data_IF_753421188653
#
_entry.id   IF_753421188653
#
_cell.length_a   1.000
_cell.length_b   1.000
_cell.length_c   1.000
_cell.angle_alpha   90.00
_cell.angle_beta   90.00
_cell.angle_gamma   90.00
#
_symmetry.space_group_name_H-M   'P 1'
#
loop_
_entity.id
_entity.type
_entity.pdbx_description
1 polymer ?
#
# COMPACT_ATOMS: atom_id res chain seq x y z
N UNK A 1 24.71 56.90 61.83
CA UNK A 1 23.62 56.07 62.56
C UNK A 1 24.03 55.00 61.24
N UNK A 2 24.06 53.30 61.39
CA UNK A 2 25.52 53.22 62.85
C UNK A 2 25.61 51.44 61.98
N UNK A 3 26.37 50.69 62.71
CA UNK A 3 27.26 49.66 62.09
C UNK A 3 26.20 48.31 62.14
N UNK A 4 27.28 47.40 61.66
CA UNK A 4 26.95 46.16 61.29
C UNK A 4 26.59 44.80 60.71
N UNK A 5 26.96 44.19 59.93
CA UNK A 5 27.85 42.90 60.41
C UNK A 5 28.20 42.06 59.36
N UNK A 6 29.60 41.53 59.92
CA UNK A 6 30.65 40.34 58.89
C UNK A 6 29.96 39.29 58.02
N UNK A 7 30.07 38.80 56.83
CA UNK A 7 30.57 37.66 56.62
C UNK A 7 30.32 36.36 57.17
N UNK A 8 30.12 35.73 56.25
CA UNK A 8 30.69 34.47 55.85
C UNK A 8 30.03 33.55 54.87
N UNK A 9 31.08 32.49 54.44
CA UNK A 9 31.33 32.35 52.96
C UNK A 9 29.82 31.03 52.50
N UNK A 10 29.87 30.50 51.05
CA UNK A 10 29.03 29.19 50.36
C UNK A 10 28.99 28.15 50.49
N UNK A 11 28.05 27.55 50.05
CA UNK A 11 27.81 26.33 49.40
C UNK A 11 28.10 24.75 49.63
N UNK A 12 27.14 23.97 49.78
CA UNK A 12 27.54 22.44 49.92
C UNK A 12 25.89 21.91 49.19
N UNK A 13 25.92 21.66 48.25
CA UNK A 13 24.89 20.61 47.44
C UNK A 13 23.38 20.21 47.83
N UNK A 14 22.87 20.50 46.77
CA UNK A 14 22.05 19.04 46.13
C UNK A 14 20.87 19.25 46.10
N UNK A 15 19.86 18.84 45.15
CA UNK A 15 18.67 18.05 44.95
C UNK A 15 17.49 18.82 44.71
N UNK A 16 16.86 18.47 43.44
CA UNK A 16 15.44 18.47 43.17
C UNK A 16 14.72 19.05 42.24
N UNK A 17 13.86 18.49 41.03
CA UNK A 17 12.79 19.09 40.25
C UNK A 17 12.10 20.13 41.05
N UNK A 18 10.78 20.76 40.87
CA UNK A 18 9.91 20.18 39.45
C UNK A 18 9.48 21.29 39.14
N UNK A 19 8.10 21.02 37.62
CA UNK A 19 7.19 21.69 37.41
C UNK A 19 6.36 23.05 37.29
N UNK A 20 6.30 22.87 35.60
CA UNK A 20 4.87 23.94 34.75
C UNK A 20 5.32 25.69 34.58
N UNK A 21 4.89 25.88 33.57
CA UNK A 21 3.93 26.87 33.01
C UNK A 21 3.81 27.03 31.70
N UNK A 22 2.84 26.57 30.36
CA UNK A 22 2.06 27.39 29.96
C UNK A 22 2.61 28.70 28.76
N UNK A 23 2.28 28.42 27.59
CA UNK A 23 1.71 29.48 26.48
C UNK A 23 1.18 29.38 25.34
N UNK A 24 0.62 29.24 25.09
CA UNK A 24 -0.34 29.70 23.72
C UNK A 24 -0.06 31.15 22.87
N UNK A 25 0.24 31.72 22.04
CA UNK A 25 -0.69 31.59 21.03
C UNK A 25 -0.67 31.85 19.60
N UNK A 26 -1.76 31.85 18.28
CA UNK A 26 -2.45 32.31 17.56
C UNK A 26 -2.51 32.61 15.75
N UNK A 27 -2.96 32.04 15.13
CA UNK A 27 -3.71 33.13 13.75
C UNK A 27 -3.10 32.71 12.89
N UNK A 28 -3.73 32.78 11.93
CA UNK A 28 -5.53 33.50 11.16
C UNK A 28 -5.08 32.95 9.93
N UNK A 29 -6.20 32.90 9.10
CA UNK A 29 -7.03 33.34 7.59
C UNK A 29 -7.66 32.64 6.92
N UNK A 30 -9.10 33.00 6.70
CA UNK A 30 -9.49 33.29 5.33
C UNK A 30 -9.60 32.44 4.00
N UNK A 31 -11.31 32.38 3.78
CA UNK A 31 -12.02 32.47 2.57
C UNK A 31 -11.53 31.27 1.09
N UNK A 32 -13.01 31.13 0.88
CA UNK A 32 -13.32 30.60 -0.05
C UNK A 32 -13.70 31.35 -1.90
N UNK A 33 -13.74 30.40 -2.77
CA UNK A 33 -14.19 31.33 -4.21
C UNK A 33 -13.02 30.92 -5.66
N UNK A 34 -13.04 30.39 -6.02
CA UNK A 34 -14.49 29.54 -7.29
C UNK A 34 -14.65 28.56 -8.23
N UNK A 35 -15.34 28.24 -8.66
CA UNK A 35 -15.41 26.96 -10.12
C UNK A 35 -15.54 28.11 -11.51
N UNK A 36 -15.31 27.14 -12.40
CA UNK A 36 -15.41 25.95 -13.15
C UNK A 36 -15.27 25.26 -14.13
N UNK A 37 -14.77 23.75 -14.62
CA UNK A 37 -15.40 23.63 -15.96
C UNK A 37 -15.54 22.44 -16.08
N UNK A 38 -16.76 21.71 -16.60
CA UNK A 38 -16.99 20.40 -17.43
C UNK A 38 -17.71 20.47 -18.16
N UNK A 39 -17.58 19.85 -19.16
CA UNK A 39 -18.35 19.49 -20.55
C UNK A 39 -19.10 18.22 -20.79
N UNK A 40 -20.34 18.72 -21.66
CA UNK A 40 -20.74 17.21 -22.07
C UNK A 40 -21.57 17.15 -23.82
N UNK A 41 -21.28 17.40 -24.46
CA UNK A 41 -22.14 17.45 -25.99
C UNK A 41 -23.60 16.30 -25.61
N UNK A 42 -24.70 16.45 -26.50
CA UNK A 42 -24.75 16.13 -28.02
C UNK A 42 -26.60 16.57 -28.08
N UNK A 43 -26.61 17.33 -29.41
CA UNK A 43 -27.82 17.07 -30.57
C UNK A 43 -29.02 17.67 -29.97
N UNK A 44 -29.88 17.98 -31.40
CA UNK A 44 -30.68 18.33 -31.40
C UNK A 44 -31.34 17.88 -32.60
N UNK A 45 -32.96 17.96 -32.80
CA UNK A 45 -33.59 16.80 -34.02
C UNK A 45 -33.81 17.06 -35.47
N UNK A 46 -33.76 15.97 -36.40
CA UNK A 46 -34.70 15.98 -37.15
C UNK A 46 -34.65 14.74 -37.70
N UNK A 47 -35.68 13.42 -37.95
CA UNK A 47 -37.03 13.67 -38.59
C UNK A 47 -37.70 12.66 -38.57
N UNK A 48 -39.16 13.06 -38.62
CA UNK A 48 -40.50 12.06 -38.71
C UNK A 48 -40.83 11.22 -39.34
N UNK A 49 -41.69 10.09 -38.80
CA UNK A 49 -42.24 8.84 -39.36
C UNK A 49 -43.10 8.96 -40.23
N UNK A 50 -43.57 7.40 -40.79
CA UNK A 50 -44.51 7.05 -41.79
C UNK A 50 -44.13 5.45 -41.92
N UNK A 51 -45.10 5.00 -41.20
CA UNK A 51 -45.26 3.44 -41.57
C UNK A 51 -46.26 3.41 -42.53
N UNK A 52 -47.25 2.76 -43.46
CA UNK A 52 -46.99 1.24 -42.66
C UNK A 52 -47.00 0.08 -44.24
N UNK A 53 -47.05 -1.40 -43.80
CA UNK A 53 -48.09 -2.40 -44.54
C UNK A 53 -47.19 -3.66 -44.32
N UNK A 54 -48.14 -4.56 -43.32
CA UNK A 54 -48.01 -6.51 -43.32
C UNK A 54 -48.76 -6.92 -44.84
N UNK A 55 -48.92 -8.06 -44.72
CA UNK A 55 -48.43 -9.21 -44.31
C UNK A 55 -48.15 -10.50 -44.80
N UNK A 56 -48.65 -11.55 -44.29
CA UNK A 56 -48.65 -13.21 -44.77
C UNK A 56 -46.92 -13.84 -45.08
N UNK A 57 -46.83 -15.28 -45.14
CA UNK A 57 -47.21 -15.65 -44.12
C UNK A 57 -46.69 -17.56 -44.04
N UNK A 58 -46.51 -18.45 -43.40
CA UNK A 58 -46.07 -19.57 -43.49
C UNK A 58 -44.77 -20.49 -42.67
N UNK A 59 -45.46 -21.11 -41.60
CA UNK A 59 -45.11 -22.24 -41.30
C UNK A 59 -45.52 -23.60 -41.57
N UNK A 60 -45.27 -25.02 -41.36
CA UNK A 60 -44.59 -25.74 -40.24
C UNK A 60 -43.33 -26.57 -40.67
N UNK A 61 -42.42 -27.32 -40.04
CA UNK A 61 -42.94 -28.79 -39.41
C UNK A 61 -42.34 -29.47 -38.51
N UNK A 62 -42.71 -30.06 -37.49
CA UNK A 62 -42.69 -31.23 -36.96
C UNK A 62 -40.99 -31.98 -36.32
N UNK A 63 -41.01 -33.01 -35.32
CA UNK A 63 -40.91 -33.72 -34.74
C UNK A 63 -39.65 -34.50 -34.60
N UNK A 64 -39.00 -34.36 -33.02
CA UNK A 64 -38.88 -35.89 -32.12
C UNK A 64 -37.84 -36.99 -32.54
N UNK A 65 -36.98 -37.21 -32.01
CA UNK A 65 -36.64 -38.53 -32.05
C UNK A 65 -35.61 -38.40 -30.56
N UNK A 66 -35.66 -39.64 -30.01
CA UNK A 66 -34.69 -40.04 -28.64
C UNK A 66 -33.55 -40.68 -29.39
N UNK A 67 -32.34 -40.55 -28.55
CA UNK A 67 -31.57 -41.78 -27.90
C UNK A 67 -30.39 -41.02 -27.35
N UNK A 68 -29.51 -42.06 -26.56
CA UNK A 68 -29.23 -42.91 -25.33
C UNK A 68 -28.08 -42.58 -24.56
N UNK A 69 -27.88 -42.64 -23.65
CA UNK A 69 -27.16 -43.08 -22.66
C UNK A 69 -25.45 -42.48 -22.28
N UNK A 70 -25.18 -42.24 -21.52
CA UNK A 70 -23.37 -42.28 -21.12
C UNK A 70 -23.71 -41.91 -19.62
N UNK A 71 -22.83 -42.69 -19.00
CA UNK A 71 -23.00 -42.43 -17.63
C UNK A 71 -21.35 -41.68 -16.83
N UNK A 72 -21.80 -40.99 -16.16
CA UNK A 72 -20.43 -40.47 -14.69
C UNK A 72 -20.09 -39.38 -15.30
N UNK A 73 -20.54 -37.98 -15.36
CA UNK A 73 -19.53 -36.79 -15.15
C UNK A 73 -20.01 -37.01 -14.01
N UNK A 74 -18.89 -36.85 -13.14
CA UNK A 74 -19.00 -36.32 -11.89
C UNK A 74 -18.83 -34.60 -12.11
N UNK A 75 -20.25 -34.31 -12.03
CA UNK A 75 -20.20 -32.49 -11.47
C UNK A 75 -18.71 -32.04 -10.38
N UNK A 76 -18.00 -31.94 -10.69
CA UNK A 76 -16.88 -31.15 -9.56
C UNK A 76 -17.48 -29.70 -10.03
N UNK A 77 -18.08 -29.70 -8.43
CA UNK A 77 -18.26 -28.23 -8.45
C UNK A 77 -17.39 -27.26 -8.50
N UNK A 78 -17.02 -26.80 -9.43
CA UNK A 78 -16.48 -25.47 -9.51
C UNK A 78 -16.37 -24.40 -9.36
N UNK A 79 -16.96 -24.30 -7.88
CA UNK A 79 -17.15 -22.92 -7.51
C UNK A 79 -16.43 -22.96 -6.70
N UNK A 80 -15.00 -22.18 -6.53
CA UNK A 80 -14.47 -21.91 -5.90
C UNK A 80 -14.94 -20.23 -5.64
N UNK A 81 -14.75 -20.45 -3.95
CA UNK A 81 -15.59 -19.23 -3.70
C UNK A 81 -14.86 -17.56 -4.55
N UNK A 82 -15.39 -17.04 -4.91
CA UNK A 82 -14.69 -15.71 -5.37
C UNK A 82 -13.82 -15.20 -4.65
N UNK A 83 -12.69 -15.04 -4.22
CA UNK A 83 -11.47 -14.68 -3.47
C UNK A 83 -11.71 -13.12 -4.48
N UNK A 84 -11.40 -11.78 -3.44
CA UNK A 84 -11.07 -10.35 -4.13
C UNK A 84 -9.75 -9.93 -3.38
N UNK A 85 -9.09 -9.45 -4.03
CA UNK A 85 -7.74 -9.40 -3.55
C UNK A 85 -7.88 -7.74 -2.94
N UNK A 86 -7.31 -7.03 -2.23
CA UNK A 86 -6.96 -5.97 -2.01
C UNK A 86 -6.56 -4.81 -2.76
N UNK A 87 -7.06 -3.50 -2.65
CA UNK A 87 -6.76 -2.70 -4.01
C UNK A 87 -5.46 -2.54 -4.04
N UNK A 88 -5.15 -1.93 -4.94
CA UNK A 88 -3.50 -1.98 -5.57
C UNK A 88 -2.82 -2.91 -5.55
N UNK A 89 -3.53 -4.06 -5.56
CA UNK A 89 -2.60 -5.35 -5.17
C UNK A 89 -2.09 -6.25 -6.47
N UNK A 90 -0.68 -6.37 -6.49
CA UNK A 90 -0.26 -6.98 -7.45
C UNK A 90 1.43 -7.75 -6.91
N UNK A 91 2.05 -8.36 -7.80
CA UNK A 91 3.34 -9.15 -7.71
C UNK A 91 4.23 -8.43 -8.52
N UNK A 92 5.30 -7.87 -7.01
CA UNK A 92 6.69 -7.08 -7.43
C UNK A 92 7.75 -7.87 -8.05
N UNK A 93 7.82 -9.16 -7.39
CA UNK A 93 9.12 -10.67 -7.45
C UNK A 93 8.46 -11.50 -7.53
N UNK A 94 8.90 -12.52 -7.47
CA UNK A 94 8.55 -14.10 -6.98
C UNK A 94 8.31 -14.18 -5.67
N UNK A 95 7.03 -14.51 -5.19
CA UNK A 95 6.79 -14.26 -3.68
C UNK A 95 6.50 -13.11 -3.18
N UNK A 96 6.78 -11.84 -3.51
CA UNK A 96 6.62 -10.56 -2.96
C UNK A 96 5.79 -9.96 -3.76
N UNK A 97 4.42 -9.65 -2.68
CA UNK A 97 3.25 -8.51 -3.25
C UNK A 97 3.79 -7.24 -2.83
N UNK A 98 2.60 -6.41 -3.62
CA UNK A 98 2.37 -4.89 -2.85
C UNK A 98 0.49 -4.69 -2.53
N UNK A 99 -0.26 -4.28 -1.71
CA UNK A 99 -1.08 -3.88 -2.27
C UNK A 99 -1.66 -2.67 -1.22
N UNK A 100 -2.90 -2.31 -1.24
CA UNK A 100 -3.52 -1.65 0.07
C UNK A 100 -4.02 -1.82 1.48
N UNK A 101 -4.48 -1.33 2.19
CA UNK A 101 -4.47 -1.92 3.41
C UNK A 101 -5.02 -3.11 3.09
N UNK A 102 -5.54 -4.33 3.75
CA UNK A 102 -6.12 -5.61 4.17
C UNK A 102 -7.16 -5.04 4.66
N UNK A 103 -8.71 -5.35 4.22
CA UNK A 103 -9.56 -5.75 4.98
C UNK A 103 -10.08 -7.36 5.45
N UNK A 104 -10.99 -7.27 5.97
CA UNK A 104 -11.90 -8.90 6.71
C UNK A 104 -12.50 -9.46 4.81
N UNK A 105 -12.88 -8.68 4.13
CA UNK A 105 -12.94 -8.82 2.75
C UNK A 105 -11.62 -10.00 2.10
N UNK A 106 -10.81 -9.27 2.13
CA UNK A 106 -9.56 -9.89 1.48
C UNK A 106 -9.14 -11.23 2.37
N UNK A 107 -9.41 -11.56 3.74
CA UNK A 107 -8.46 -12.47 4.23
C UNK A 107 -9.14 -13.82 3.14
N UNK A 108 -9.86 -14.09 2.48
CA UNK A 108 -9.69 -15.73 1.88
C UNK A 108 -8.90 -15.55 0.94
N UNK A 109 -8.32 -14.41 0.00
CA UNK A 109 -7.52 -14.17 -0.78
C UNK A 109 -6.29 -14.17 -0.20
N UNK A 110 -6.04 -13.61 0.58
CA UNK A 110 -4.40 -13.61 1.77
C UNK A 110 -4.16 -14.99 2.21
N UNK A 111 -5.20 -15.76 2.73
CA UNK A 111 -5.01 -17.13 2.46
C UNK A 111 -4.49 -18.33 1.38
N UNK A 112 -5.37 -18.24 0.49
CA UNK A 112 -5.68 -18.67 -0.85
C UNK A 112 -4.19 -18.65 -1.57
N UNK A 113 -3.22 -17.20 -1.61
CA UNK A 113 -2.04 -16.74 -2.11
C UNK A 113 -1.01 -17.78 -0.94
N UNK A 114 -1.33 -18.02 -0.06
CA UNK A 114 -0.15 -18.55 1.50
C UNK A 114 0.55 -17.41 1.90
N UNK A 115 0.25 -16.36 2.00
CA UNK A 115 1.20 -15.35 2.79
C UNK A 115 1.54 -15.53 4.34
N UNK A 116 3.01 -15.83 4.31
CA UNK A 116 3.56 -16.26 5.66
C UNK A 116 3.87 -14.81 6.31
N UNK A 117 4.28 -13.85 5.63
CA UNK A 117 4.48 -12.01 6.23
C UNK A 117 3.74 -11.07 5.78
N UNK A 118 3.64 -10.20 6.62
CA UNK A 118 3.00 -8.96 5.94
C UNK A 118 4.11 -7.87 6.68
N UNK A 119 5.09 -6.67 6.02
CA UNK A 119 4.98 -5.78 6.21
C UNK A 119 4.07 -4.33 6.29
N UNK A 120 3.50 -3.66 6.92
CA UNK A 120 2.78 -2.66 7.31
C UNK A 120 3.97 -1.16 7.75
N UNK A 121 3.54 -0.51 6.39
CA UNK A 121 4.35 1.10 7.28
C UNK A 121 3.66 1.82 7.57
N UNK A 122 2.49 2.05 7.92
CA UNK A 122 1.54 2.65 9.00
C UNK A 122 1.73 3.15 10.09
N UNK A 123 1.95 4.08 10.46
CA UNK A 123 1.82 4.60 12.21
C UNK A 123 0.83 3.81 12.61
N UNK A 124 -0.54 3.95 12.43
CA UNK A 124 -1.75 2.89 12.74
C UNK A 124 -1.74 2.36 13.39
N UNK A 125 -2.45 1.65 14.32
CA UNK A 125 -1.87 0.60 15.30
C UNK A 125 -3.17 -0.59 14.50
N UNK A 126 -2.64 -1.09 14.19
CA UNK A 126 -3.16 -2.56 13.32
C UNK A 126 -4.40 -3.24 13.83
N UNK A 127 -5.86 -3.01 13.18
CA UNK A 127 -7.22 -3.04 13.78
C UNK A 127 -6.87 -4.43 14.73
N UNK A 128 -7.80 -4.65 15.42
CA UNK A 128 -8.00 -6.10 16.56
C UNK A 128 -8.58 -7.32 15.72
N UNK A 129 -9.22 -7.30 14.61
CA UNK A 129 -9.46 -8.17 13.81
C UNK A 129 -8.88 -8.37 12.44
N UNK A 130 -8.05 -8.04 12.52
CA UNK A 130 -6.82 -7.89 11.22
C UNK A 130 -5.50 -9.09 12.14
N UNK A 131 -5.33 -8.20 13.19
CA UNK A 131 -4.47 -9.11 14.48
C UNK A 131 -5.21 -10.29 14.13
N UNK A 132 -5.54 -10.59 14.46
CA UNK A 132 -6.57 -11.95 14.94
C UNK A 132 -6.10 -12.94 14.07
N UNK A 133 -6.81 -12.19 12.70
CA UNK A 133 -6.17 -13.19 11.54
C UNK A 133 -4.47 -13.74 11.08
N UNK A 134 -4.27 -12.67 11.34
CA UNK A 134 -2.46 -12.93 11.37
C UNK A 134 -2.44 -13.98 12.89
N UNK A 135 -3.22 -13.89 14.01
CA UNK A 135 -2.47 -15.06 14.74
C UNK A 135 -3.10 -16.15 14.49
N UNK A 136 -4.47 -16.70 14.24
CA UNK A 136 -4.95 -17.83 13.53
C UNK A 136 -3.87 -18.47 12.00
N UNK A 137 -4.15 -17.74 10.94
CA UNK A 137 -2.91 -18.22 10.15
C UNK A 137 -1.37 -18.22 10.65
N UNK A 138 -0.93 -17.97 11.37
CA UNK A 138 0.48 -18.09 12.02
C UNK A 138 1.28 -16.90 11.32
N UNK A 139 0.41 -15.61 10.75
CA UNK A 139 1.29 -15.12 9.48
C UNK A 139 2.16 -13.98 10.58
N UNK A 140 3.28 -13.47 10.06
CA UNK A 140 4.51 -12.51 11.28
C UNK A 140 4.17 -11.21 10.59
N UNK A 141 3.76 -10.32 11.65
CA UNK A 141 3.63 -9.09 11.01
C UNK A 141 5.10 -7.65 11.39
N UNK A 142 5.69 -7.64 10.46
CA UNK A 142 6.87 -6.75 10.36
C UNK A 142 6.35 -5.35 10.29
N UNK A 143 5.92 -4.51 11.51
CA UNK A 143 6.07 -2.86 11.41
C UNK A 143 7.15 -1.75 11.59
N UNK A 144 6.57 -1.15 10.51
CA UNK A 144 7.91 -0.31 9.99
C UNK A 144 7.01 0.89 10.12
N UNK A 145 6.69 1.84 11.10
CA UNK A 145 6.09 3.14 11.12
C UNK A 145 6.80 4.02 9.86
N UNK A 146 6.60 4.68 8.92
CA UNK A 146 6.62 5.53 8.17
C UNK A 146 6.27 7.08 8.26
N UNK A 147 6.40 7.91 8.88
CA UNK A 147 5.46 9.31 9.12
C UNK A 147 5.22 9.25 7.39
N UNK A 148 3.74 10.06 7.23
CA UNK A 148 2.79 10.22 6.16
C UNK A 148 3.65 11.62 5.13
N UNK A 149 4.58 11.08 4.51
CA UNK A 149 5.29 12.18 2.90
C UNK A 149 4.41 13.28 2.58
N UNK A 150 3.95 13.92 3.42
CA UNK A 150 2.92 15.17 3.21
C UNK A 150 4.16 15.95 3.17
N UNK A 151 4.50 17.12 2.16
CA UNK A 151 4.80 18.23 2.17
C UNK A 151 4.54 19.19 3.31
N UNK A 152 5.12 20.01 3.69
CA UNK A 152 6.38 20.48 3.90
C UNK A 152 7.45 20.14 4.28
N UNK A 153 7.73 19.00 5.45
CA UNK A 153 8.72 18.40 5.99
C UNK A 153 8.72 17.42 6.88
N UNK A 154 8.75 16.44 6.00
CA UNK A 154 8.38 14.70 6.30
C UNK A 154 9.78 14.41 5.36
N UNK A 155 11.19 14.22 5.72
CA UNK A 155 11.73 13.15 5.53
C UNK A 155 11.47 12.00 5.87
N UNK A 156 12.00 11.07 4.94
CA UNK A 156 11.72 9.26 4.74
C UNK A 156 12.81 8.72 5.18
N UNK A 157 11.94 8.22 6.30
CA UNK A 157 13.33 7.54 7.36
C UNK A 157 14.48 6.28 6.44
N UNK A 158 15.49 7.01 6.19
CA UNK A 158 16.16 5.97 5.32
C UNK A 158 16.37 4.76 5.78
N UNK A 159 16.99 4.80 7.09
CA UNK A 159 17.29 3.55 8.16
C UNK A 159 15.74 2.58 8.33
N UNK A 160 14.48 3.16 8.21
CA UNK A 160 13.30 2.32 8.37
C UNK A 160 13.22 1.50 6.72
N UNK A 161 13.48 2.04 5.97
CA UNK A 161 13.29 1.75 4.77
C UNK A 161 14.22 0.32 4.38
N UNK A 162 15.46 0.88 4.81
CA UNK A 162 16.92 0.06 4.66
C UNK A 162 16.17 -1.23 5.68
N UNK A 163 15.77 -1.33 6.82
CA UNK A 163 15.12 -2.41 7.69
C UNK A 163 13.93 -2.91 6.50
N UNK A 164 13.54 -2.40 5.74
CA UNK A 164 12.33 -3.00 5.67
C UNK A 164 12.61 -3.74 4.09
N UNK A 165 13.15 -3.19 3.47
CA UNK A 165 13.98 -3.89 2.44
C UNK A 165 14.55 -5.51 2.73
N UNK A 166 15.36 -5.41 4.26
CA UNK A 166 16.06 -6.72 4.70
C UNK A 166 15.31 -7.81 4.75
N UNK A 167 14.00 -7.55 5.34
CA UNK A 167 12.96 -8.40 5.42
C UNK A 167 12.94 -9.06 4.30
N UNK A 168 12.52 -7.65 3.07
CA UNK A 168 12.05 -8.50 1.36
C UNK A 168 12.67 -9.36 1.36
N UNK A 169 14.11 -9.37 1.53
CA UNK A 169 15.22 -9.83 0.98
C UNK A 169 15.68 -10.87 1.44
N UNK A 170 14.92 -11.26 2.60
CA UNK A 170 14.72 -12.58 3.37
C UNK A 170 13.81 -13.87 2.71
N UNK A 171 14.45 -14.89 2.04
CA UNK A 171 13.34 -15.67 1.47
C UNK A 171 12.44 -16.56 2.30
N UNK A 172 12.96 -16.76 4.24
CA UNK A 172 12.37 -17.19 5.01
C UNK A 172 11.15 -16.42 5.43
N UNK A 173 10.79 -15.21 5.03
CA UNK A 173 9.78 -14.56 4.90
C UNK A 173 8.53 -14.42 3.79
N UNK A 174 9.29 -15.29 2.77
CA UNK A 174 7.96 -15.44 1.47
C UNK A 174 6.82 -16.40 2.23
N UNK A 175 5.90 -16.50 1.21
CA UNK A 175 5.76 -15.43 0.47
C UNK A 175 5.07 -14.00 1.42
N UNK A 176 5.82 -13.12 0.92
CA UNK A 176 5.75 -11.89 2.28
C UNK A 176 4.47 -10.50 0.97
N UNK A 177 3.58 -9.62 1.96
CA UNK A 177 2.92 -8.74 1.72
C UNK A 177 3.09 -7.39 2.03
N UNK A 178 3.93 -6.07 1.03
CA UNK A 178 4.61 -4.86 1.68
C UNK A 178 3.05 -3.91 1.51
N UNK A 179 2.06 -3.42 2.35
CA UNK A 179 0.91 -2.37 2.13
C UNK A 179 1.51 -1.11 3.27
N UNK A 180 1.06 -0.39 2.77
CA UNK A 180 0.38 1.27 3.64
C UNK A 180 -1.09 1.22 4.04
N UNK A 181 -1.52 2.29 3.67
CA UNK A 181 -3.55 2.52 3.50
C UNK A 181 -3.76 2.36 2.69
N UNK A 182 -2.96 3.11 1.29
CA UNK A 182 -3.26 3.00 0.37
C UNK A 182 -2.63 2.01 -1.06
N UNK A 183 -1.15 1.53 -0.66
CA UNK A 183 -0.56 1.32 -1.26
C UNK A 183 0.47 1.53 -2.16
N UNK A 184 0.17 3.04 -2.00
CA UNK A 184 1.42 4.23 -2.98
C UNK A 184 2.34 4.87 -2.44
N UNK A 185 2.34 5.78 -1.95
CA UNK A 185 3.45 6.30 -1.65
C UNK A 185 4.50 5.42 -0.59
N UNK A 186 4.17 5.15 0.47
CA UNK A 186 4.99 4.64 1.42
C UNK A 186 5.71 3.34 0.70
N UNK A 187 4.65 2.60 0.30
CA UNK A 187 4.82 1.07 -0.65
C UNK A 187 5.72 1.41 -1.49
N UNK A 188 5.60 2.15 -2.31
CA UNK A 188 6.30 2.93 -4.04
C UNK A 188 7.73 2.94 -3.63
N UNK A 189 7.96 3.72 -2.15
CA UNK A 189 8.99 3.90 -1.85
C UNK A 189 10.13 2.79 -1.55
N UNK A 190 9.44 2.09 -0.74
CA UNK A 190 10.26 0.85 -0.35
C UNK A 190 10.12 -0.40 -1.75
N UNK A 191 9.14 -0.22 -2.36
CA UNK A 191 9.16 -0.89 -4.02
C UNK A 191 10.06 -0.42 -5.00
N UNK A 192 10.34 1.14 -4.66
CA UNK A 192 11.15 1.88 -5.92
C UNK A 192 12.61 1.51 -5.48
N UNK A 193 13.23 1.19 -4.21
CA UNK A 193 14.22 1.15 -3.60
C UNK A 193 14.49 -0.53 -3.60
N UNK A 194 13.77 -1.30 -3.39
CA UNK A 194 13.71 -2.38 -4.30
C UNK A 194 14.11 -2.80 -5.84
N UNK A 195 13.60 -2.20 -6.00
CA UNK A 195 13.93 -2.46 -7.72
C UNK A 195 15.19 -1.56 -7.79
N UNK A 196 16.18 -0.36 -7.38
CA UNK A 196 17.15 -0.41 -7.10
C UNK A 196 18.16 -0.75 -7.15
N UNK A 197 17.98 -1.70 -6.34
CA UNK A 197 18.50 -3.21 -5.61
C UNK A 197 18.85 -3.95 -6.54
N UNK A 198 17.62 -4.18 -7.51
CA UNK A 198 17.56 -5.19 -8.72
C UNK A 198 18.16 -4.40 -10.25
N UNK A 199 18.86 -3.15 -9.78
CA UNK A 199 19.52 -2.51 -11.03
C UNK A 199 18.44 -2.35 -12.17
N UNK A 200 17.28 -1.43 -11.93
CA UNK A 200 16.88 -1.44 -13.05
C UNK A 200 17.00 0.23 -13.28
N UNK A 201 16.45 1.00 -14.33
CA UNK A 201 16.70 2.22 -14.63
C UNK A 201 15.45 2.82 -13.54
N UNK A 202 16.26 4.06 -13.76
CA UNK A 202 15.51 5.13 -12.93
C UNK A 202 13.92 5.15 -13.94
N UNK A 203 13.93 5.34 -15.12
CA UNK A 203 12.89 5.79 -15.89
C UNK A 203 12.46 4.28 -15.53
N UNK A 204 12.53 3.21 -15.53
CA UNK A 204 11.74 1.90 -15.35
C UNK A 204 10.49 1.99 -13.94
N UNK A 205 11.70 2.84 -12.90
CA UNK A 205 11.06 2.41 -11.57
C UNK A 205 10.61 3.74 -11.52
N UNK A 206 10.55 5.16 -11.78
CA UNK A 206 9.90 6.03 -11.62
C UNK A 206 8.21 5.66 -12.16
N UNK A 207 8.45 4.96 -13.82
CA UNK A 207 7.12 5.15 -14.04
C UNK A 207 6.35 3.64 -13.71
N UNK A 208 6.65 2.34 -13.17
CA UNK A 208 6.15 1.69 -12.31
C UNK A 208 5.66 2.60 -10.95
N UNK A 209 6.11 2.97 -10.34
CA UNK A 209 5.88 4.07 -9.08
C UNK A 209 4.67 4.91 -9.15
N UNK A 210 4.72 5.74 -10.54
CA UNK A 210 3.36 6.25 -11.50
C UNK A 210 2.19 5.94 -11.58
N UNK A 211 2.77 4.32 -11.68
CA UNK A 211 1.16 3.77 -12.59
C UNK A 211 0.48 3.29 -11.24
N UNK A 212 1.22 2.71 -10.03
CA UNK A 212 0.56 2.48 -8.80
C UNK A 212 -0.12 3.69 -7.75
N UNK A 213 0.96 5.36 -8.22
CA UNK A 213 0.74 5.93 -7.20
C UNK A 213 -0.17 7.30 -8.01
N UNK A 214 -0.84 6.89 -9.17
CA UNK A 214 -1.93 7.28 -9.80
C UNK A 214 -3.24 7.51 -9.17
N UNK A 215 -3.81 8.67 -8.92
CA UNK A 215 -4.09 10.24 -9.23
C UNK A 215 -3.03 11.12 -8.51
N UNK A 216 -2.27 10.52 -7.62
CA UNK A 216 -1.75 11.19 -6.68
C UNK A 216 -0.04 10.89 -6.16
N UNK A 217 0.71 10.32 -7.44
CA UNK A 217 2.12 10.36 -7.62
C UNK A 217 2.57 12.01 -6.97
N UNK A 218 3.87 11.57 -6.13
CA UNK A 218 4.58 12.57 -5.52
C UNK A 218 5.97 12.83 -5.85
N UNK A 219 6.58 14.00 -6.14
CA UNK A 219 7.91 14.18 -6.57
C UNK A 219 8.79 13.34 -5.38
N UNK A 220 8.75 14.19 -4.24
CA UNK A 220 9.73 13.55 -3.20
C UNK A 220 9.43 11.90 -2.96
N UNK A 221 8.76 11.56 -3.11
CA UNK A 221 8.72 9.82 -3.67
C UNK A 221 10.49 9.74 -4.34
N UNK A 222 9.86 9.68 -5.60
CA UNK A 222 11.11 9.35 -6.95
C UNK A 222 11.74 10.26 -6.22
N UNK A 223 12.24 11.56 -5.80
CA UNK A 223 13.74 12.03 -5.52
C UNK A 223 14.44 11.38 -4.31
N UNK A 224 13.42 10.38 -3.46
CA UNK A 224 13.96 9.81 -2.15
C UNK A 224 14.81 8.51 -3.08
N UNK A 225 13.60 7.94 -4.04
CA UNK A 225 14.12 6.79 -4.58
C UNK A 225 15.38 6.84 -5.59
N UNK A 226 15.78 8.03 -5.85
CA UNK A 226 16.73 8.53 -7.08
C UNK A 226 17.92 8.57 -5.93
N UNK A 227 17.98 9.20 -5.02
CA UNK A 227 19.19 9.58 -3.94
C UNK A 227 19.22 8.38 -2.93
N UNK A 228 18.27 7.18 -3.01
CA UNK A 228 18.90 6.27 -1.83
C UNK A 228 19.85 5.40 -1.96
N UNK A 229 20.95 5.22 -0.94
CA UNK A 229 21.67 4.89 -1.58
C UNK A 229 21.57 3.17 -0.94
N UNK A 230 21.83 2.35 -1.94
CA UNK A 230 21.94 1.06 -2.06
C UNK A 230 22.97 -0.04 -1.04
N UNK A 231 23.70 0.82 -0.86
CA UNK A 231 25.06 0.11 -0.46
C UNK A 231 24.55 -0.59 1.17
N UNK A 232 23.72 0.59 1.68
CA UNK A 232 23.44 0.62 3.20
C UNK A 232 22.31 -0.40 3.45
N UNK A 233 21.54 -1.12 2.30
CA UNK A 233 21.16 -2.62 2.66
C UNK A 233 21.76 -3.41 2.83
N UNK A 234 22.86 -4.18 2.29
CA UNK A 234 23.51 -4.91 2.27
C UNK A 234 24.43 -5.65 3.57
N UNK A 235 24.69 -4.34 4.19
CA UNK A 235 25.17 -4.97 5.69
C UNK A 235 23.79 -5.67 6.81
N UNK A 236 22.79 -5.20 6.23
CA UNK A 236 21.45 -5.88 6.97
C UNK A 236 21.02 -7.40 6.79
N UNK A 237 21.36 -7.42 5.43
CA UNK A 237 20.98 -8.88 4.85
C UNK A 237 21.98 -10.26 5.30
N UNK A 238 21.26 -11.21 5.32
CA UNK A 238 22.08 -12.49 5.56
C UNK A 238 22.24 -12.96 3.79
N UNK A 239 23.42 -13.11 3.80
CA UNK A 239 23.76 -13.41 2.02
C UNK A 239 22.96 -14.83 2.11
N UNK A 240 22.84 -15.82 2.89
CA UNK A 240 22.56 -17.26 2.66
C UNK A 240 20.82 -17.44 2.19
N UNK A 241 20.26 -16.35 2.45
CA UNK A 241 18.54 -16.41 2.89
C UNK A 241 18.40 -15.26 1.85
N UNK A 242 19.41 -15.07 0.57
CA UNK A 242 18.63 -14.12 -0.13
C UNK A 242 17.75 -14.90 -1.37
N UNK A 243 17.12 -14.13 -2.16
CA UNK A 243 16.16 -14.89 -2.98
C UNK A 243 16.52 -14.94 -4.43
N UNK A 244 16.49 -16.47 -4.96
CA UNK A 244 17.30 -16.56 -6.15
C UNK A 244 16.52 -15.75 -7.58
N UNK A 245 16.86 -14.10 -7.17
CA UNK A 245 16.50 -13.60 -8.35
C UNK A 245 17.81 -12.90 -8.80
N UNK A 246 17.54 -12.83 -10.52
CA UNK A 246 18.59 -13.44 -11.50
C UNK A 246 19.25 -11.41 -11.37
N UNK A 247 18.36 -10.73 -10.64
CA UNK A 247 18.53 -9.18 -11.04
C UNK A 247 19.40 -8.60 -9.58
N UNK A 248 19.60 -9.44 -8.94
CA UNK A 248 20.22 -8.97 -7.59
C UNK A 248 21.49 -9.19 -7.58
N UNK A 249 22.40 -10.04 -8.85
CA UNK A 249 23.10 -10.07 -8.78
C UNK A 249 24.05 -8.86 -9.63
#
# INVERSE_FOLDING_TARGET
MEEKERSSCPASTGTDSPVTNVAEPEGHSHTLVPQPLGSATTVTNMELAVTPGTPLVNEPDTSTTNEESAPGATERSLHDPVVIPPSNFAMVAPFVYRSSFPSKKHFPFLKKIGIKSIITLSLEPYPPQNLQFLQDHHITLFRFCMPGNKEPFVDIPKKTICAALAVVLDKRNHPILIHCNKGKHRTGCVVGCLRRLQNWSHTAIFNEYRAYSHPKSRNLDQQFIELFDVSTVWPLVDPLYLPDWPTLL
#
